data_IF_332938174318
#
_entry.id   IF_332938174318
#
_cell.length_a   1.000
_cell.length_b   1.000
_cell.length_c   1.000
_cell.angle_alpha   90.00
_cell.angle_beta   90.00
_cell.angle_gamma   90.00
#
_symmetry.space_group_name_H-M   'P 1'
#
loop_
_entity.id
_entity.type
_entity.pdbx_description
1 polymer ?
#
# COMPACT_ATOMS: atom_id res chain seq x y z
N UNK A 1 -10.11 6.63 11.99
CA UNK A 1 -10.35 6.06 13.06
C UNK A 1 -10.67 5.64 14.43
N UNK A 2 -10.89 5.09 15.27
CA UNK A 2 -11.79 5.95 16.55
C UNK A 2 -11.03 4.75 17.83
N UNK A 3 -10.44 4.78 18.77
CA UNK A 3 -9.52 4.15 20.35
C UNK A 3 -10.67 4.86 21.51
N UNK A 4 -10.93 3.92 21.72
CA UNK A 4 -12.02 4.43 23.16
C UNK A 4 -10.65 3.89 24.55
N UNK A 5 -10.33 5.33 25.27
CA UNK A 5 -10.17 4.46 26.26
C UNK A 5 -10.80 4.74 27.71
N UNK A 6 -10.43 4.04 28.91
CA UNK A 6 -11.33 4.15 29.69
C UNK A 6 -11.30 2.52 30.26
N UNK A 7 -11.93 2.11 31.64
CA UNK A 7 -11.96 0.88 32.32
C UNK A 7 -12.64 -0.22 31.07
N UNK A 8 -11.49 -1.06 31.64
CA UNK A 8 -12.03 -2.43 30.64
C UNK A 8 -13.82 -2.91 30.65
N UNK A 9 -14.54 -2.64 31.83
CA UNK A 9 -15.51 -3.27 31.82
C UNK A 9 -16.72 -2.16 31.79
N UNK A 10 -16.72 -1.04 31.55
CA UNK A 10 -17.66 -0.48 30.96
C UNK A 10 -16.77 0.18 29.39
N UNK A 11 -16.01 -0.21 28.76
CA UNK A 11 -15.80 0.33 27.00
C UNK A 11 -16.93 -0.53 26.53
N UNK A 12 -17.19 -2.01 26.70
CA UNK A 12 -18.18 -3.06 26.05
C UNK A 12 -19.59 -2.63 25.41
N UNK A 13 -19.88 -1.87 27.00
CA UNK A 13 -21.44 -1.15 27.23
C UNK A 13 -21.31 -0.02 26.40
N UNK A 14 -20.40 0.73 26.71
CA UNK A 14 -20.01 2.07 26.10
C UNK A 14 -20.09 1.96 24.30
N UNK A 15 -19.75 0.94 23.70
CA UNK A 15 -19.41 1.28 22.31
C UNK A 15 -21.02 0.81 21.63
N UNK A 16 -21.67 0.56 22.44
CA UNK A 16 -23.55 0.41 21.94
C UNK A 16 -24.18 1.50 22.53
N UNK A 17 -23.53 2.57 22.55
CA UNK A 17 -24.20 3.76 22.76
C UNK A 17 -24.07 4.55 21.82
N UNK A 18 -22.55 4.43 20.81
CA UNK A 18 -22.45 4.98 19.95
C UNK A 18 -22.91 5.12 18.55
N UNK A 19 -23.25 6.00 17.84
CA UNK A 19 -24.15 5.93 16.68
C UNK A 19 -22.92 5.33 15.80
N UNK A 20 -23.99 4.36 14.71
CA UNK A 20 -23.19 3.68 13.51
C UNK A 20 -21.78 3.52 13.05
N UNK A 21 -22.35 4.60 13.13
CA UNK A 21 -20.75 5.35 12.05
C UNK A 21 -19.72 5.82 13.15
N UNK A 22 -20.05 6.20 13.85
CA UNK A 22 -18.15 5.68 15.03
C UNK A 22 -18.11 4.48 15.19
N UNK A 23 -18.89 3.70 15.21
CA UNK A 23 -18.76 1.89 15.65
C UNK A 23 -18.01 1.47 14.71
N UNK A 24 -17.79 1.96 13.46
CA UNK A 24 -17.73 1.18 12.06
C UNK A 24 -16.04 1.97 11.95
N UNK A 25 -15.68 2.89 12.98
CA UNK A 25 -14.83 3.65 12.74
C UNK A 25 -13.44 3.35 13.82
N UNK A 26 -14.22 2.17 14.64
CA UNK A 26 -13.54 1.56 15.70
C UNK A 26 -12.48 0.56 15.83
N UNK A 27 -11.15 1.24 16.09
CA UNK A 27 -9.90 0.44 15.70
C UNK A 27 -9.77 -0.71 17.27
N UNK A 28 -9.94 0.29 18.61
CA UNK A 28 -9.16 -0.75 19.94
C UNK A 28 -9.37 0.08 20.95
N UNK A 29 -9.19 -0.69 21.62
CA UNK A 29 -9.80 0.17 23.41
C UNK A 29 -8.35 0.07 24.42
N UNK A 30 -7.99 1.24 25.18
CA UNK A 30 -7.26 1.23 25.91
C UNK A 30 -7.60 1.05 27.36
N UNK A 31 -7.39 0.52 28.09
CA UNK A 31 -7.19 0.21 29.62
C UNK A 31 -6.71 1.72 30.18
N UNK A 32 -7.76 2.59 30.43
CA UNK A 32 -7.17 3.76 31.55
C UNK A 32 -7.81 4.53 32.68
N UNK A 33 -7.39 4.53 33.32
CA UNK A 33 -7.80 5.44 34.81
C UNK A 33 -8.29 7.03 34.19
N UNK A 34 -9.32 8.13 35.17
CA UNK A 34 -9.38 9.26 34.74
C UNK A 34 -7.98 10.09 35.43
N UNK A 35 -6.99 9.30 35.95
CA UNK A 35 -6.13 10.00 36.02
C UNK A 35 -4.97 9.57 35.50
N UNK A 36 -4.86 8.83 34.39
CA UNK A 36 -3.86 8.27 33.86
C UNK A 36 -2.78 9.39 32.74
N UNK A 37 -1.74 9.11 33.28
CA UNK A 37 -0.77 10.35 32.19
C UNK A 37 -1.27 9.92 31.13
N UNK A 38 -0.57 11.27 30.54
CA UNK A 38 -0.78 11.46 28.77
C UNK A 38 -0.13 10.59 27.93
N UNK A 39 0.93 10.88 28.50
CA UNK A 39 1.93 9.86 27.99
C UNK A 39 1.68 8.31 27.75
N UNK A 40 1.13 7.98 28.67
CA UNK A 40 0.99 6.55 28.35
C UNK A 40 -0.67 6.15 28.06
N UNK A 41 -1.51 6.63 27.68
CA UNK A 41 -2.50 6.84 26.90
C UNK A 41 -1.81 7.29 25.49
N UNK A 42 -1.05 7.98 25.01
CA UNK A 42 -0.21 8.19 23.95
C UNK A 42 0.52 6.99 23.67
N UNK A 43 1.29 6.42 24.14
CA UNK A 43 1.98 4.92 23.94
C UNK A 43 1.08 3.81 24.04
N UNK A 44 0.06 3.85 24.62
CA UNK A 44 -0.78 2.82 24.44
C UNK A 44 -1.74 2.75 23.00
N UNK A 45 -1.83 3.87 22.85
CA UNK A 45 -2.29 4.12 21.63
C UNK A 45 -2.03 3.96 19.86
N UNK A 46 -0.50 4.65 20.57
CA UNK A 46 0.22 4.49 19.26
C UNK A 46 0.25 2.46 19.07
N UNK A 47 0.62 1.68 20.05
CA UNK A 47 -0.01 0.08 19.81
C UNK A 47 -0.71 -0.39 19.41
N UNK A 48 -2.31 0.46 19.27
CA UNK A 48 -3.27 -0.39 18.56
C UNK A 48 -3.60 0.24 17.24
N UNK A 49 -2.40 1.86 16.72
CA UNK A 49 -2.43 2.32 15.71
C UNK A 49 -1.45 1.22 14.79
N UNK A 50 -0.58 1.08 15.33
CA UNK A 50 0.49 0.17 14.96
C UNK A 50 -0.08 -1.45 13.89
N UNK A 51 -1.07 -1.84 15.49
CA UNK A 51 -0.95 -3.62 14.86
C UNK A 51 -2.21 -3.45 14.24
N UNK A 52 -3.48 -2.13 14.07
CA UNK A 52 -4.79 -1.72 13.07
C UNK A 52 -3.94 -1.73 11.69
N UNK A 53 -2.24 -1.03 11.50
CA UNK A 53 -2.55 -0.80 10.50
C UNK A 53 -0.97 -2.08 9.68
N UNK A 54 -0.89 -2.82 10.77
CA UNK A 54 0.40 -3.75 10.15
C UNK A 54 -1.24 -4.94 9.43
N UNK A 55 -2.15 -4.91 10.38
CA UNK A 55 -3.65 -6.33 9.71
C UNK A 55 -3.82 -5.20 8.90
N UNK A 56 -4.41 -4.40 8.56
CA UNK A 56 -5.20 -3.59 7.55
C UNK A 56 -4.01 -3.86 6.29
N UNK A 57 -2.79 -3.69 6.11
CA UNK A 57 -2.07 -3.42 5.22
C UNK A 57 -1.95 -5.29 4.45
N UNK A 58 -1.95 -5.80 5.90
CA UNK A 58 -1.72 -7.31 5.10
C UNK A 58 -2.77 -7.92 4.53
N UNK A 59 -4.10 -7.35 5.07
CA UNK A 59 -5.34 -7.81 4.43
C UNK A 59 -4.96 -7.33 3.47
N UNK A 60 -4.53 -6.17 3.27
CA UNK A 60 -4.38 -5.67 1.72
C UNK A 60 -3.76 -6.38 0.13
N UNK A 61 -2.45 -6.87 1.09
CA UNK A 61 -1.68 -7.87 0.32
C UNK A 61 -2.38 -8.92 0.40
N UNK A 62 -2.99 -9.63 1.40
CA UNK A 62 -3.83 -10.99 0.86
C UNK A 62 -4.52 -10.92 -0.19
N UNK A 63 -5.77 -9.78 -0.08
CA UNK A 63 -6.77 -9.42 -1.26
C UNK A 63 -5.99 -9.39 -2.45
N UNK A 64 -4.52 -8.61 -3.05
CA UNK A 64 -3.97 -8.86 -3.80
C UNK A 64 -3.24 -9.68 -4.54
N UNK A 65 -3.18 -10.59 -3.44
CA UNK A 65 -2.74 -11.84 -3.64
C UNK A 65 -3.81 -12.86 -4.55
N UNK A 66 -4.88 -13.35 -3.85
CA UNK A 66 -6.16 -13.63 -4.02
C UNK A 66 -6.44 -13.37 -5.55
N UNK A 67 -6.14 -11.85 -6.01
CA UNK A 67 -6.90 -11.49 -7.01
C UNK A 67 -5.72 -11.12 -8.00
N UNK A 68 -4.74 -11.87 -7.85
CA UNK A 68 -3.58 -12.40 -8.80
C UNK A 68 -4.23 -13.62 -9.76
N UNK A 69 -5.13 -13.56 -10.71
CA UNK A 69 -5.77 -14.29 -11.48
C UNK A 69 -5.84 -14.07 -12.54
N UNK A 70 -6.52 -14.39 -13.72
CA UNK A 70 -6.83 -14.31 -14.72
C UNK A 70 -8.06 -13.61 -15.55
N UNK A 71 -8.74 -13.13 -14.03
CA UNK A 71 -10.19 -12.66 -14.20
C UNK A 71 -10.46 -11.52 -12.50
N UNK A 72 -9.10 -11.62 -11.94
CA UNK A 72 -9.23 -11.10 -11.02
C UNK A 72 -8.62 -9.67 -11.37
N UNK A 73 -8.00 -8.69 -10.17
CA UNK A 73 -8.06 -7.13 -9.92
C UNK A 73 -6.99 -6.59 -10.17
N UNK A 74 -5.82 -8.09 -9.36
CA UNK A 74 -4.89 -8.10 -8.77
C UNK A 74 -3.92 -8.54 -9.60
N UNK A 75 -2.31 -7.22 -10.04
CA UNK A 75 -1.37 -7.84 -10.71
C UNK A 75 -0.24 -7.68 -9.10
N UNK A 76 1.25 -9.24 -9.93
CA UNK A 76 2.10 -8.87 -9.24
C UNK A 76 3.41 -8.74 -10.00
N UNK A 77 4.22 -8.47 -9.36
CA UNK A 77 5.91 -8.18 -9.82
C UNK A 77 5.84 -6.68 -10.58
N UNK A 78 6.96 -6.32 -10.92
CA UNK A 78 7.30 -5.12 -11.19
C UNK A 78 7.18 -4.59 -13.21
N UNK A 79 7.48 -5.97 -13.97
CA UNK A 79 6.95 -6.00 -15.32
C UNK A 79 5.54 -5.83 -15.16
N UNK A 80 4.45 -6.21 -14.34
CA UNK A 80 3.12 -6.32 -14.29
C UNK A 80 2.54 -4.91 -14.09
N UNK A 81 3.12 -4.05 -13.14
CA UNK A 81 3.19 -3.32 -12.26
C UNK A 81 3.56 -2.45 -13.31
N UNK A 82 4.54 -2.26 -14.12
CA UNK A 82 5.29 -1.50 -15.09
C UNK A 82 3.77 -1.29 -16.58
N UNK A 83 3.65 -2.15 -16.77
CA UNK A 83 2.38 -2.63 -17.86
C UNK A 83 0.87 -1.66 -17.51
N UNK A 84 0.73 -2.08 -16.02
CA UNK A 84 -0.58 -1.71 -15.69
C UNK A 84 -0.83 0.19 -15.42
N UNK A 85 0.31 0.28 -14.62
CA UNK A 85 0.83 2.22 -15.13
C UNK A 85 0.78 2.78 -16.29
N UNK A 86 1.29 1.97 -17.80
CA UNK A 86 1.26 2.45 -18.58
C UNK A 86 -0.35 2.99 -19.39
N UNK A 87 -1.25 2.18 -18.97
CA UNK A 87 -2.40 1.77 -19.25
C UNK A 87 -3.26 2.48 -18.61
N UNK A 88 -3.00 3.12 -17.40
CA UNK A 88 -3.47 4.34 -16.41
C UNK A 88 -4.94 3.43 -15.24
N UNK A 89 -4.26 2.41 -15.34
CA UNK A 89 -5.49 1.51 -15.09
C UNK A 89 -5.23 1.18 -12.95
N UNK A 90 -4.08 1.79 -12.84
CA UNK A 90 -3.99 1.73 -11.01
C UNK A 90 -5.13 1.92 -10.58
N UNK A 91 -5.67 1.50 -9.49
CA UNK A 91 -5.88 2.06 -7.69
C UNK A 91 -5.33 2.04 -7.34
N UNK A 92 -4.41 1.39 -6.69
CA UNK A 92 -3.75 1.09 -5.66
C UNK A 92 -2.52 0.29 -6.17
N UNK A 93 -1.04 1.08 -5.55
CA UNK A 93 0.41 0.90 -5.83
C UNK A 93 0.48 0.13 -4.74
N UNK A 94 0.95 -0.91 -4.40
CA UNK A 94 1.90 -1.69 -3.10
C UNK A 94 2.96 -2.25 -3.64
N UNK A 95 3.90 -1.79 -2.67
CA UNK A 95 5.37 -1.74 -2.62
C UNK A 95 5.78 -2.04 -1.76
N UNK A 96 7.13 -2.83 -1.06
CA UNK A 96 8.26 -3.53 0.12
C UNK A 96 9.16 -1.80 -0.27
N UNK A 97 9.17 -1.19 0.58
CA UNK A 97 9.86 0.17 0.89
C UNK A 97 11.47 -0.34 0.97
N UNK A 98 11.99 -1.51 1.07
CA UNK A 98 13.07 -1.61 0.70
C UNK A 98 13.25 -2.58 -0.37
N UNK A 99 12.62 -2.46 -1.71
CA UNK A 99 12.11 -3.25 -2.65
C UNK A 99 12.71 -2.23 -3.79
N UNK A 100 14.20 -1.97 -4.41
CA UNK A 100 14.63 -1.34 -5.21
C UNK A 100 15.27 -2.12 -6.43
N UNK A 101 14.96 -1.00 -7.84
CA UNK A 101 15.44 -2.32 -8.79
C UNK A 101 15.90 -1.56 -9.77
N UNK A 102 17.08 -1.86 -10.73
CA UNK A 102 17.59 -1.36 -11.69
C UNK A 102 16.63 -1.20 -12.81
N UNK A 103 16.44 -0.25 -13.80
CA UNK A 103 15.72 0.09 -15.19
C UNK A 103 16.38 1.22 -15.69
N UNK A 104 15.02 1.21 -16.54
CA UNK A 104 15.74 2.45 -17.48
C UNK A 104 14.58 3.06 -18.34
N UNK A 105 14.37 4.42 -18.24
CA UNK A 105 13.70 5.47 -18.82
C UNK A 105 13.89 6.10 -19.77
N UNK A 106 12.81 6.25 -20.57
CA UNK A 106 12.93 6.80 -22.20
C UNK A 106 13.02 8.51 -21.94
N UNK A 107 13.94 9.50 -22.26
CA UNK A 107 13.74 10.58 -21.87
C UNK A 107 12.94 11.71 -22.90
N UNK A 108 12.34 10.77 -24.26
CA UNK A 108 11.58 11.45 -24.71
C UNK A 108 9.91 11.15 -24.39
N UNK A 109 9.44 9.83 -23.63
CA UNK A 109 8.39 9.63 -24.02
C UNK A 109 7.97 8.86 -22.63
N UNK A 110 8.78 9.35 -21.68
CA UNK A 110 8.91 8.49 -20.03
C UNK A 110 8.40 6.66 -20.51
N UNK A 111 8.40 6.26 -21.33
CA UNK A 111 8.35 4.73 -21.19
C UNK A 111 9.35 4.25 -20.36
N UNK A 112 9.04 2.83 -19.24
CA UNK A 112 9.35 2.98 -18.02
C UNK A 112 9.95 1.14 -18.55
N UNK A 113 10.91 0.82 -18.35
CA UNK A 113 11.76 -1.05 -18.66
C UNK A 113 12.38 -1.48 -17.92
N UNK A 114 12.60 -2.70 -17.17
CA UNK A 114 13.13 -3.66 -16.33
C UNK A 114 14.45 -3.82 -17.16
N UNK A 115 14.62 -4.23 -18.39
CA UNK A 115 15.04 -4.86 -19.43
C UNK A 115 15.94 -3.60 -20.02
N UNK A 116 17.18 -3.85 -20.56
CA UNK A 116 18.06 -3.01 -21.26
C UNK A 116 17.46 -3.17 -23.27
N UNK A 117 17.37 -2.11 -23.48
CA UNK A 117 16.57 -2.29 -25.62
C UNK A 117 18.12 -1.11 -25.45
N UNK A 118 18.50 -1.53 -27.03
CA UNK A 118 19.10 0.00 -27.65
C UNK A 118 18.33 1.12 -28.10
N UNK A 119 16.68 1.45 -27.78
CA UNK A 119 15.94 2.79 -27.83
C UNK A 119 14.59 2.20 -27.54
N UNK A 120 13.53 3.22 -27.02
CA UNK A 120 12.82 3.18 -26.94
C UNK A 120 11.87 2.56 -27.89
N UNK A 121 11.07 1.32 -27.27
CA UNK A 121 10.02 0.55 -28.61
C UNK A 121 8.69 1.41 -28.85
N UNK A 122 8.52 2.53 -28.02
CA UNK A 122 7.37 3.53 -28.22
C UNK A 122 7.53 4.69 -29.63
N UNK A 123 8.54 5.56 -29.01
CA UNK A 123 9.09 6.31 -29.82
C UNK A 123 10.82 6.36 -30.32
N UNK A 124 11.51 5.84 -30.32
CA UNK A 124 13.20 5.46 -30.50
C UNK A 124 13.91 6.43 -30.25
N UNK A 125 13.39 6.85 -29.01
CA UNK A 125 14.04 7.62 -28.21
C UNK A 125 14.82 6.90 -26.81
N UNK A 126 15.87 7.48 -26.60
CA UNK A 126 17.14 7.04 -25.54
C UNK A 126 16.54 6.46 -24.45
N UNK A 127 17.14 5.35 -23.92
CA UNK A 127 16.82 4.73 -22.47
C UNK A 127 17.69 5.23 -21.21
N UNK A 128 17.37 5.62 -20.84
CA UNK A 128 18.47 6.13 -19.61
C UNK A 128 18.39 5.28 -18.37
N UNK A 129 19.84 4.76 -18.49
CA UNK A 129 19.82 4.15 -16.97
C UNK A 129 19.39 4.76 -15.84
N UNK A 130 18.80 4.25 -14.59
CA UNK A 130 18.45 4.22 -13.51
C UNK A 130 18.47 3.34 -12.37
N UNK A 131 19.43 3.59 -11.29
CA UNK A 131 19.50 2.89 -10.44
C UNK A 131 18.36 1.86 -9.42
N UNK A 132 17.43 3.27 -9.22
CA UNK A 132 15.99 2.80 -8.99
C UNK A 132 14.97 3.26 -9.43
N UNK A 133 14.23 2.15 -10.50
CA UNK A 133 13.06 2.66 -11.03
C UNK A 133 11.91 2.37 -10.26
N UNK A 134 11.59 1.96 -8.90
CA UNK A 134 10.66 1.96 -8.33
C UNK A 134 10.30 3.20 -7.33
N UNK A 135 10.96 4.07 -7.27
CA UNK A 135 11.00 5.60 -7.06
C UNK A 135 9.92 6.31 -8.46
N UNK A 136 10.38 6.16 -9.91
CA UNK A 136 10.33 6.83 -10.63
C UNK A 136 8.61 6.14 -11.32
N UNK A 137 8.38 4.43 -10.63
CA UNK A 137 7.33 4.00 -10.37
C UNK A 137 6.16 4.66 -9.48
N UNK A 138 6.25 4.59 -8.52
CA UNK A 138 5.87 5.82 -7.55
C UNK A 138 5.22 7.25 -7.95
N UNK A 139 6.10 7.66 -8.27
CA UNK A 139 6.02 9.18 -8.82
C UNK A 139 5.15 9.32 -9.86
N UNK A 140 5.35 8.23 -10.97
CA UNK A 140 4.44 8.57 -11.57
C UNK A 140 3.35 7.90 -11.53
N UNK A 141 2.70 6.67 -10.46
CA UNK A 141 1.68 6.24 -9.71
C UNK A 141 0.53 7.50 -9.17
N UNK A 142 1.76 8.22 -8.33
CA UNK A 142 1.42 9.27 -7.67
C UNK A 142 0.53 10.30 -8.94
N UNK A 143 1.16 10.75 -9.86
CA UNK A 143 0.68 11.82 -10.58
C UNK A 143 -0.55 11.21 -11.57
N UNK A 144 -0.98 10.01 -11.65
CA UNK A 144 -2.12 9.01 -12.46
C UNK A 144 -2.55 9.35 -11.11
N UNK A 145 -3.02 9.84 -10.04
CA UNK A 145 -3.86 9.67 -8.68
C UNK A 145 -4.20 8.47 -8.13
N UNK A 146 -3.37 7.47 -8.37
CA UNK A 146 -3.60 5.93 -7.38
C UNK A 146 -2.69 6.65 -5.93
N UNK A 147 -3.88 5.38 -5.25
CA UNK A 147 -3.02 5.22 -3.78
C UNK A 147 -2.25 4.39 -3.59
N UNK A 148 -1.12 4.70 -2.79
CA UNK A 148 -0.44 4.37 -2.36
C UNK A 148 0.25 3.37 -0.94
N UNK A 149 0.64 2.48 -1.00
CA UNK A 149 0.49 1.81 0.34
C UNK A 149 1.97 0.59 0.33
N UNK A 150 3.05 2.04 0.72
CA UNK A 150 4.05 1.29 1.29
C UNK A 150 4.04 -0.16 1.90
N UNK A 151 5.07 -0.55 2.14
CA UNK A 151 5.08 -2.34 3.26
C UNK A 151 6.10 -2.13 3.55
N UNK A 152 6.92 -2.88 4.61
CA UNK A 152 7.70 -2.73 5.09
C UNK A 152 7.98 -4.42 5.43
N UNK A 153 9.07 -5.11 5.21
CA UNK A 153 9.09 -6.57 5.66
C UNK A 153 8.08 -7.42 5.48
N UNK A 154 7.04 -7.66 5.07
CA UNK A 154 5.95 -8.49 4.87
C UNK A 154 6.79 -9.57 3.41
N UNK A 155 6.30 -10.68 3.98
CA UNK A 155 7.39 -12.23 3.50
C UNK A 155 6.09 -12.62 2.04
N UNK A 156 5.15 -12.50 1.96
CA UNK A 156 3.89 -13.06 1.24
C UNK A 156 4.12 -11.65 0.34
N UNK A 157 4.50 -10.46 0.35
CA UNK A 157 4.70 -9.41 -0.82
C UNK A 157 5.83 -9.73 -1.60
N UNK A 158 6.72 -10.32 -0.71
CA UNK A 158 8.13 -10.16 -1.36
C UNK A 158 8.27 -11.55 -1.79
N UNK A 159 7.68 -12.49 -1.66
CA UNK A 159 7.60 -13.81 -2.22
C UNK A 159 6.79 -13.74 -3.48
N UNK A 160 5.84 -12.58 -3.50
CA UNK A 160 4.98 -12.52 -4.84
C UNK A 160 6.09 -10.96 -5.74
N UNK A 161 7.40 -10.61 -5.34
CA UNK A 161 7.96 -10.26 -6.46
C UNK A 161 7.96 -8.46 -5.87
N UNK A 162 7.52 -8.71 -4.86
CA UNK A 162 7.94 -7.20 -3.56
C UNK A 162 7.41 -6.00 -4.05
N UNK A 163 6.42 -6.12 -5.20
CA UNK A 163 5.84 -5.39 -5.90
C UNK A 163 4.24 -5.15 -6.43
N UNK A 164 3.29 -4.69 -7.03
CA UNK A 164 2.35 -5.08 -7.33
C UNK A 164 0.99 -3.97 -7.08
N UNK A 165 -0.42 -4.29 -7.96
CA UNK A 165 -1.30 -3.01 -8.23
C UNK A 165 -2.20 -3.88 -7.99
N UNK A 166 -3.31 -2.94 -7.48
CA UNK A 166 -4.83 -3.20 -7.77
C UNK A 166 -5.40 -2.44 -8.74
N UNK A 167 -6.13 -2.93 -10.11
CA UNK A 167 -6.43 -2.35 -10.97
C UNK A 167 -8.16 -1.56 -10.67
N UNK A 168 -7.98 -0.81 -11.60
CA UNK A 168 -9.45 0.03 -11.36
C UNK A 168 -10.36 -0.89 -11.98
N UNK A 169 -10.43 -1.55 -13.27
CA UNK A 169 -11.32 -2.55 -13.30
C UNK A 169 -10.73 -3.69 -13.87
N UNK A 170 -10.88 -4.66 -14.36
CA UNK A 170 -10.57 -6.00 -15.03
C UNK A 170 -9.74 -5.65 -16.74
N UNK A 171 -8.92 -6.71 -16.24
CA UNK A 171 -8.27 -6.24 -18.11
C UNK A 171 -8.79 -6.71 -19.19
#
# INVERSE_FOLDING_TARGET
YLILAGRKEIIPNFLNYLHSYLRSRHIGNIDAEPDSNISLISNKAQKVIDEFEAKTKNALIDRLIDEYNPNGMGVLGIDGTIKSLLIEKIRILIYDRQFTREGYICDSCRYLTVEYKDGCPYCGGKLVFYNDIVDEIVEDALNQGCEIVDIEGNEKLIRAGSIGVVLRYKL
#
